data_IF_587776118287
#
_entry.id   IF_587776118287
#
_cell.length_a   1.000
_cell.length_b   1.000
_cell.length_c   1.000
_cell.angle_alpha   90.00
_cell.angle_beta   90.00
_cell.angle_gamma   90.00
#
_symmetry.space_group_name_H-M   'P 1'
#
loop_
_entity.id
_entity.type
_entity.pdbx_description
1 polymer ?
#
# COMPACT_ATOMS: atom_id res chain seq x y z
N UNK A 1 -27.74 -36.64 18.17
CA UNK A 1 -27.34 -35.66 17.19
C UNK A 1 -25.98 -35.22 16.70
N UNK A 2 -25.44 -35.41 15.69
CA UNK A 2 -24.07 -35.82 15.15
C UNK A 2 -23.36 -34.67 15.18
N UNK A 3 -22.37 -34.30 15.88
CA UNK A 3 -20.89 -33.30 15.67
C UNK A 3 -20.62 -33.48 13.94
N UNK A 4 -20.51 -32.35 13.34
CA UNK A 4 -19.34 -32.22 12.33
C UNK A 4 -18.65 -30.96 12.57
N UNK A 5 -16.77 -31.49 13.22
CA UNK A 5 -16.26 -30.99 12.87
C UNK A 5 -15.60 -31.29 11.80
N UNK A 6 -15.28 -30.23 10.47
CA UNK A 6 -14.13 -30.73 9.55
C UNK A 6 -13.45 -30.07 9.86
N UNK A 7 -12.06 -31.17 9.96
CA UNK A 7 -10.73 -30.97 9.85
C UNK A 7 -10.34 -30.83 8.59
N UNK A 8 -8.79 -30.25 7.73
CA UNK A 8 -8.01 -30.30 7.03
C UNK A 8 -6.72 -30.54 7.46
N UNK A 9 -6.31 -32.00 7.56
CA UNK A 9 -4.57 -32.16 7.53
C UNK A 9 -4.17 -31.78 6.50
N UNK A 10 -2.91 -31.00 6.36
CA UNK A 10 -1.15 -31.72 7.72
C UNK A 10 -0.89 -32.21 6.36
N UNK A 11 0.28 -31.97 5.78
CA UNK A 11 1.74 -32.67 5.32
C UNK A 11 2.84 -31.50 5.28
N UNK A 12 4.15 -31.10 5.24
CA UNK A 12 4.69 -32.40 5.87
C UNK A 12 6.14 -31.15 6.40
N UNK A 13 6.54 -31.44 7.72
CA UNK A 13 7.71 -31.01 8.69
C UNK A 13 9.06 -31.46 7.35
N UNK A 14 10.18 -30.57 7.31
CA UNK A 14 11.62 -30.60 7.22
C UNK A 14 12.51 -30.57 8.03
N UNK A 15 12.72 -30.70 9.20
CA UNK A 15 13.49 -29.95 10.18
C UNK A 15 14.96 -31.01 9.66
N UNK A 16 16.33 -29.96 10.01
CA UNK A 16 17.61 -29.99 9.94
C UNK A 16 18.54 -29.15 10.67
N UNK A 17 18.92 -30.10 11.59
CA UNK A 17 19.60 -29.99 13.50
C UNK A 17 21.06 -28.95 12.98
N UNK A 18 21.31 -28.18 13.65
CA UNK A 18 22.65 -28.22 14.18
C UNK A 18 23.55 -28.67 14.63
N UNK A 19 24.81 -28.41 14.20
CA UNK A 19 26.01 -29.10 14.39
C UNK A 19 27.13 -27.68 15.36
N UNK A 20 27.88 -28.44 16.52
CA UNK A 20 28.32 -27.52 17.12
C UNK A 20 29.54 -27.50 17.09
N UNK A 21 30.62 -26.70 17.64
CA UNK A 21 31.72 -26.69 18.27
C UNK A 21 33.15 -27.18 17.98
N UNK A 22 34.17 -26.06 18.15
CA UNK A 22 35.56 -26.31 18.52
C UNK A 22 36.74 -26.13 17.98
N UNK A 23 37.44 -25.26 17.58
CA UNK A 23 38.84 -25.32 17.94
C UNK A 23 39.53 -24.09 17.63
N UNK A 24 40.08 -23.22 18.22
CA UNK A 24 40.89 -22.40 17.94
C UNK A 24 41.39 -21.07 19.54
N UNK A 25 41.51 -21.61 20.54
CA UNK A 25 42.44 -20.87 21.26
C UNK A 25 43.78 -21.04 21.05
N UNK A 26 44.68 -19.76 20.86
CA UNK A 26 45.66 -18.94 21.49
C UNK A 26 45.75 -17.68 21.38
N UNK A 27 46.32 -16.49 22.02
CA UNK A 27 47.71 -15.93 21.89
C UNK A 27 47.15 -14.55 21.39
N UNK A 28 47.16 -13.39 22.69
CA UNK A 28 47.83 -12.05 22.26
C UNK A 28 46.98 -11.27 22.06
N UNK A 29 46.67 -10.42 22.81
CA UNK A 29 47.08 -8.77 23.05
C UNK A 29 45.67 -8.02 22.76
N UNK A 30 45.00 -6.98 23.69
CA UNK A 30 44.01 -6.50 23.77
C UNK A 30 44.04 -5.66 22.72
N UNK A 31 43.60 -5.80 21.41
CA UNK A 31 43.07 -4.51 21.20
C UNK A 31 41.40 -4.33 20.26
N UNK A 32 40.91 -3.75 21.60
CA UNK A 32 39.90 -3.20 21.49
C UNK A 32 39.60 -2.59 20.28
N UNK A 33 39.34 -3.10 18.40
CA UNK A 33 39.01 -2.50 17.31
C UNK A 33 37.31 -1.98 18.06
N UNK A 34 37.54 -0.66 18.12
CA UNK A 34 36.51 -0.24 18.17
C UNK A 34 35.63 -0.25 16.34
N UNK A 35 34.73 -0.98 16.47
CA UNK A 35 34.38 -1.36 15.03
C UNK A 35 33.34 -0.12 15.32
N UNK A 36 33.85 1.04 14.76
CA UNK A 36 33.15 2.07 14.55
C UNK A 36 32.14 1.81 14.12
N UNK A 37 30.71 1.89 15.19
CA UNK A 37 29.09 2.19 14.26
C UNK A 37 28.74 2.92 13.70
N UNK A 38 28.85 2.44 12.60
CA UNK A 38 27.98 3.46 11.37
C UNK A 38 27.18 4.49 12.05
N UNK A 39 26.93 5.75 12.01
CA UNK A 39 26.88 6.73 12.36
C UNK A 39 25.53 6.72 11.71
N UNK A 40 24.15 6.29 12.43
CA UNK A 40 22.66 6.21 12.40
C UNK A 40 22.57 7.20 11.93
N UNK A 41 22.06 7.49 10.88
CA UNK A 41 21.67 9.06 10.39
C UNK A 41 20.67 10.09 11.58
N UNK A 42 20.70 11.00 11.48
CA UNK A 42 20.31 12.05 12.84
C UNK A 42 18.79 11.87 12.81
N UNK A 43 18.06 11.64 11.78
CA UNK A 43 16.79 11.72 11.20
C UNK A 43 16.19 10.29 11.82
N UNK A 44 16.76 9.67 12.04
CA UNK A 44 16.37 8.12 12.79
C UNK A 44 15.59 7.74 13.95
N UNK A 45 14.93 8.80 14.69
CA UNK A 45 14.63 9.11 16.01
C UNK A 45 13.91 7.76 16.63
N UNK A 46 13.98 7.42 18.44
CA UNK A 46 13.23 6.53 18.73
C UNK A 46 12.01 6.72 18.39
N UNK A 47 10.98 7.46 17.91
CA UNK A 47 9.54 7.67 17.67
C UNK A 47 9.61 8.77 16.46
N UNK A 48 8.18 8.16 15.58
CA UNK A 48 7.93 9.45 14.36
C UNK A 48 6.57 9.16 14.71
N UNK A 49 5.56 10.53 14.89
CA UNK A 49 4.51 11.49 14.66
C UNK A 49 3.76 10.26 16.47
N UNK A 50 4.60 10.21 17.21
CA UNK A 50 3.65 9.74 18.74
C UNK A 50 3.87 7.99 18.70
N UNK A 51 4.38 7.43 17.33
CA UNK A 51 4.32 5.98 17.57
C UNK A 51 5.85 5.77 17.52
N UNK A 52 6.24 4.90 18.51
CA UNK A 52 7.43 4.25 19.54
C UNK A 52 7.28 2.15 19.25
N UNK A 53 8.78 2.58 18.44
CA UNK A 53 9.04 1.35 17.58
C UNK A 53 9.35 0.53 18.51
N UNK A 54 9.13 -0.91 18.34
CA UNK A 54 9.51 -1.94 19.22
C UNK A 54 10.61 -2.57 19.10
N UNK A 55 11.23 -2.49 17.77
CA UNK A 55 12.23 -3.08 17.00
C UNK A 55 12.80 -1.70 16.45
N UNK A 56 13.93 -2.60 15.79
CA UNK A 56 15.22 -1.64 14.73
C UNK A 56 14.97 -2.33 12.96
N UNK A 57 14.24 -0.90 12.58
CA UNK A 57 13.67 -1.09 11.31
C UNK A 57 14.12 0.46 10.73
N UNK A 58 15.05 0.75 10.88
CA UNK A 58 15.84 1.89 10.26
C UNK A 58 16.79 2.17 9.24
N UNK A 59 16.32 0.63 8.71
CA UNK A 59 16.61 0.32 7.50
C UNK A 59 15.55 0.51 6.25
N UNK A 60 14.52 0.08 6.72
CA UNK A 60 13.48 0.27 6.63
C UNK A 60 12.84 1.71 6.26
N UNK A 61 12.82 2.64 7.35
CA UNK A 61 12.54 4.06 7.61
C UNK A 61 13.06 4.71 6.42
N UNK A 62 14.87 4.29 6.01
CA UNK A 62 15.58 5.26 4.94
C UNK A 62 15.05 4.72 3.54
N UNK A 63 14.22 3.93 3.63
CA UNK A 63 13.32 3.98 1.68
C UNK A 63 12.42 4.81 1.87
N UNK A 64 11.84 6.13 2.87
CA UNK A 64 11.03 6.67 2.81
C UNK A 64 12.02 8.03 1.94
N UNK A 65 13.10 8.07 2.34
CA UNK A 65 14.47 9.22 1.76
C UNK A 65 14.70 8.68 0.20
N UNK A 66 14.42 7.59 0.08
CA UNK A 66 14.30 6.52 -1.65
C UNK A 66 13.03 7.27 -2.33
N UNK A 67 12.16 7.23 -1.70
CA UNK A 67 11.21 7.77 -2.44
C UNK A 67 10.82 9.01 -2.47
N UNK A 68 11.82 9.58 -1.73
CA UNK A 68 11.62 11.52 -1.88
C UNK A 68 12.33 11.58 -3.40
N UNK A 69 13.89 10.98 -3.34
CA UNK A 69 14.63 10.87 -4.15
C UNK A 69 14.24 10.85 -5.34
N UNK A 70 13.52 9.32 -5.51
CA UNK A 70 12.76 9.37 -6.86
C UNK A 70 11.94 10.60 -7.05
N UNK A 71 10.89 10.85 -6.03
CA UNK A 71 10.25 11.85 -7.03
C UNK A 71 10.65 12.84 -7.51
N UNK A 72 12.02 13.66 -6.67
CA UNK A 72 13.09 14.52 -7.25
C UNK A 72 13.05 14.18 -8.95
N UNK A 73 13.93 13.30 -8.72
CA UNK A 73 14.77 12.68 -9.77
C UNK A 73 13.74 12.98 -11.29
N UNK A 74 12.31 12.11 -10.82
CA UNK A 74 11.78 12.33 -11.54
C UNK A 74 10.50 13.43 -12.37
N UNK A 75 10.61 14.53 -11.27
CA UNK A 75 10.28 15.88 -11.74
C UNK A 75 11.35 16.75 -12.32
N UNK A 76 12.20 16.17 -12.52
CA UNK A 76 13.34 16.89 -13.39
C UNK A 76 13.49 16.09 -14.65
N UNK A 77 12.70 15.11 -15.12
CA UNK A 77 12.40 13.91 -15.84
C UNK A 77 13.70 13.33 -16.12
N UNK A 78 14.45 13.25 -15.08
CA UNK A 78 15.61 12.34 -15.17
C UNK A 78 15.41 10.98 -14.53
N UNK A 79 14.51 10.38 -15.93
CA UNK A 79 14.20 8.91 -15.13
C UNK A 79 14.92 7.78 -14.78
N UNK A 80 16.24 7.69 -15.81
CA UNK A 80 17.38 6.67 -15.31
C UNK A 80 17.86 7.24 -13.87
N UNK A 81 17.91 8.16 -13.15
CA UNK A 81 18.54 8.43 -11.84
C UNK A 81 17.19 7.55 -10.81
N UNK A 82 15.67 7.99 -11.23
CA UNK A 82 14.69 7.89 -10.37
C UNK A 82 14.38 5.83 -10.92
N UNK A 83 14.98 5.46 -11.79
CA UNK A 83 14.79 3.70 -12.00
C UNK A 83 16.16 3.37 -11.24
N UNK A 84 17.33 4.20 -11.64
CA UNK A 84 17.99 3.71 -10.41
C UNK A 84 18.15 3.87 -8.67
N UNK A 85 17.45 4.51 -8.80
CA UNK A 85 17.52 4.70 -6.90
C UNK A 85 16.17 3.60 -6.56
N UNK A 86 15.24 3.37 -7.27
CA UNK A 86 14.15 2.34 -7.26
C UNK A 86 14.86 1.01 -7.42
N UNK A 87 15.26 0.48 -8.17
CA UNK A 87 16.05 -0.90 -8.13
C UNK A 87 17.23 -1.00 -7.57
N UNK A 88 17.85 0.32 -7.34
CA UNK A 88 19.68 -0.73 -6.78
C UNK A 88 19.26 0.15 -5.17
N UNK A 89 19.02 1.27 -4.25
CA UNK A 89 18.56 1.59 -3.58
C UNK A 89 19.49 2.63 -3.48
N UNK A 90 19.38 3.50 -2.49
CA UNK A 90 20.64 4.65 -2.32
C UNK A 90 20.33 4.90 -0.83
N UNK A 91 19.50 4.88 0.14
CA UNK A 91 19.74 5.76 1.71
C UNK A 91 19.40 4.36 2.56
N UNK A 92 19.30 3.47 1.98
CA UNK A 92 19.29 1.99 3.26
C UNK A 92 20.42 1.29 2.88
N UNK A 93 21.14 1.27 3.15
CA UNK A 93 22.31 0.34 3.07
C UNK A 93 22.49 -0.68 4.63
N UNK A 94 22.86 -2.15 3.81
CA UNK A 94 22.94 -3.12 4.87
C UNK A 94 24.27 -3.34 5.47
N UNK A 95 24.62 -4.15 6.32
CA UNK A 95 25.87 -4.61 6.79
C UNK A 95 27.07 -5.04 5.76
N UNK A 96 26.04 -5.44 4.91
CA UNK A 96 27.10 -6.71 3.48
C UNK A 96 27.46 -5.40 2.60
N UNK A 97 26.96 -4.14 2.53
CA UNK A 97 27.26 -3.01 1.90
C UNK A 97 26.34 -3.05 0.25
N UNK A 98 25.05 -3.86 0.61
CA UNK A 98 24.07 -3.73 -0.20
C UNK A 98 22.96 -3.07 -0.18
N UNK A 99 21.80 -2.27 -0.48
CA UNK A 99 21.04 -2.09 -0.67
C UNK A 99 19.70 -2.61 -0.20
N UNK A 100 18.90 -2.60 0.89
CA UNK A 100 17.43 -2.06 1.02
C UNK A 100 16.73 -1.41 -0.68
N UNK A 101 15.64 -2.27 -1.27
CA UNK A 101 15.21 -1.23 -2.76
C UNK A 101 13.97 -1.39 -2.36
N UNK A 102 13.43 -0.32 -3.24
CA UNK A 102 11.90 -0.14 -3.16
C UNK A 102 11.27 -1.90 -4.54
N UNK A 103 12.10 -1.88 -4.92
CA UNK A 103 12.35 -2.71 -6.29
C UNK A 103 11.96 -4.87 -5.41
N UNK A 104 13.13 -4.49 -4.56
CA UNK A 104 13.00 -5.74 -3.85
C UNK A 104 11.79 -5.89 -3.22
N UNK A 105 10.93 -5.10 -2.67
CA UNK A 105 9.56 -5.05 -2.08
C UNK A 105 8.53 -5.52 -3.02
N UNK A 106 8.84 -4.72 -4.34
CA UNK A 106 7.29 -5.05 -5.20
C UNK A 106 7.77 -6.11 -5.91
N UNK A 107 8.74 -6.99 -5.89
CA UNK A 107 9.11 -7.79 -6.58
C UNK A 107 8.09 -9.61 -6.54
N UNK A 108 7.61 -9.37 -5.66
CA UNK A 108 6.90 -10.36 -5.32
C UNK A 108 6.87 -11.77 -4.24
N UNK A 109 7.80 -12.28 -4.76
CA UNK A 109 8.43 -13.56 -4.58
C UNK A 109 8.71 -13.98 -3.19
N UNK A 110 7.64 -14.71 -2.36
CA UNK A 110 7.74 -14.64 -0.80
C UNK A 110 6.73 -14.06 -0.10
N UNK A 111 6.21 -12.86 -1.22
CA UNK A 111 5.60 -11.44 -0.46
C UNK A 111 4.33 -11.69 -0.40
N UNK A 112 3.53 -12.60 -1.26
CA UNK A 112 2.08 -12.41 -1.40
C UNK A 112 1.22 -11.53 -1.35
N UNK A 113 1.36 -10.36 -2.19
CA UNK A 113 0.35 -9.01 -2.07
C UNK A 113 -0.74 -9.84 -2.62
N UNK A 114 -2.23 -9.09 -2.26
CA UNK A 114 -3.31 -9.11 -2.90
C UNK A 114 -3.30 -8.84 -4.62
N UNK A 115 -2.23 -7.93 -4.57
CA UNK A 115 -2.01 -7.38 -6.10
C UNK A 115 -1.72 -8.57 -7.33
N UNK A 116 -0.67 -9.50 -6.95
CA UNK A 116 0.05 -10.55 -7.64
C UNK A 116 -1.32 -11.22 -7.94
N UNK A 117 -2.10 -11.77 -6.85
CA UNK A 117 -3.10 -13.23 -7.37
C UNK A 117 -4.36 -11.93 -8.44
N UNK A 118 -4.25 -10.81 -7.79
CA UNK A 118 -5.52 -10.25 -8.60
C UNK A 118 -4.96 -10.10 -9.96
N UNK A 119 -4.12 -9.12 -10.33
CA UNK A 119 -3.42 -9.27 -11.82
C UNK A 119 -2.91 -10.38 -12.41
N UNK A 120 -3.22 -11.79 -11.61
CA UNK A 120 -2.49 -12.83 -12.28
C UNK A 120 -0.61 -12.53 -12.23
N UNK A 121 -0.03 -12.11 -11.81
CA UNK A 121 1.28 -11.49 -12.61
C UNK A 121 1.79 -11.34 -11.19
N UNK A 122 3.22 -12.38 -11.38
CA UNK A 122 3.99 -11.83 -10.14
C UNK A 122 4.89 -10.52 -10.64
N UNK A 123 4.94 -9.84 -8.86
CA UNK A 123 5.65 -9.13 -9.13
C UNK A 123 4.95 -7.04 -9.71
N UNK A 124 3.28 -7.48 -9.22
CA UNK A 124 2.11 -6.72 -10.22
C UNK A 124 2.54 -5.36 -9.97
N UNK A 125 2.83 -4.98 -8.36
CA UNK A 125 3.25 -3.41 -7.94
C UNK A 125 4.47 -2.97 -8.39
N UNK A 126 5.68 -4.02 -8.55
CA UNK A 126 6.92 -3.48 -9.27
C UNK A 126 6.63 -3.25 -10.63
N UNK A 127 6.21 -4.00 -11.37
CA UNK A 127 5.63 -4.42 -13.10
C UNK A 127 4.81 -2.58 -13.24
N UNK A 128 3.80 -1.94 -12.55
CA UNK A 128 3.30 -1.47 -12.70
C UNK A 128 4.35 0.40 -12.44
N UNK A 129 4.70 0.23 -11.83
CA UNK A 129 6.22 1.65 -11.13
C UNK A 129 6.79 1.31 -12.41
N UNK A 130 7.57 0.41 -12.92
CA UNK A 130 8.48 0.16 -14.16
C UNK A 130 7.71 0.28 -15.17
N UNK A 131 7.03 0.19 -15.51
CA UNK A 131 5.59 0.08 -16.54
C UNK A 131 5.94 2.13 -16.75
N UNK A 132 5.69 2.92 -15.72
CA UNK A 132 5.52 4.72 -15.79
C UNK A 132 7.22 4.59 -16.01
N UNK A 133 8.63 4.35 -15.15
CA UNK A 133 9.54 4.80 -15.67
C UNK A 133 10.30 3.82 -16.79
N UNK A 134 9.66 3.26 -17.92
CA UNK A 134 10.09 2.88 -18.56
C UNK A 134 9.60 3.55 -19.56
N UNK A 135 7.95 3.84 -19.37
CA UNK A 135 7.43 4.67 -20.59
C UNK A 135 6.64 3.36 -21.52
N UNK A 136 6.24 2.40 -20.92
CA UNK A 136 5.64 1.25 -21.47
C UNK A 136 4.49 0.58 -21.19
N UNK A 137 3.73 -0.34 -21.35
CA UNK A 137 2.54 -0.62 -20.70
C UNK A 137 1.46 0.75 -20.82
N UNK A 138 0.95 0.88 -19.56
CA UNK A 138 -0.38 1.97 -19.90
C UNK A 138 0.13 3.31 -20.33
N UNK A 139 1.62 3.01 -19.93
CA UNK A 139 2.20 4.69 -20.18
C UNK A 139 3.22 4.63 -21.74
N UNK A 140 2.99 3.66 -22.34
CA UNK A 140 3.04 3.50 -23.69
C UNK A 140 2.68 4.69 -24.46
N UNK A 141 3.62 5.67 -24.66
CA UNK A 141 3.82 7.28 -25.70
C UNK A 141 3.57 7.84 -24.67
N UNK A 142 3.01 7.88 -23.65
CA UNK A 142 2.81 8.76 -22.28
C UNK A 142 3.44 10.26 -22.60
N UNK A 143 3.04 11.38 -22.20
CA UNK A 143 4.10 12.36 -22.23
C UNK A 143 4.81 12.72 -20.84
N UNK A 144 5.73 12.99 -20.90
CA UNK A 144 6.82 13.18 -19.72
C UNK A 144 6.01 13.74 -18.01
N UNK A 145 4.95 15.06 -18.79
CA UNK A 145 3.94 14.94 -17.30
C UNK A 145 3.30 13.86 -17.17
N UNK A 146 2.52 13.11 -17.60
CA UNK A 146 2.21 11.64 -17.23
C UNK A 146 2.82 10.74 -16.92
N UNK A 147 3.92 10.45 -17.40
CA UNK A 147 5.22 9.75 -16.76
C UNK A 147 5.37 10.06 -15.28
N UNK A 148 5.50 11.04 -15.55
CA UNK A 148 6.23 12.35 -13.59
C UNK A 148 5.08 11.57 -12.55
N UNK A 149 3.87 11.29 -13.07
CA UNK A 149 2.90 11.52 -12.05
C UNK A 149 2.10 10.13 -12.02
N UNK A 150 2.64 8.81 -13.04
CA UNK A 150 2.68 7.55 -12.69
C UNK A 150 3.76 7.04 -12.08
N UNK A 151 5.48 7.78 -12.22
CA UNK A 151 6.24 7.52 -11.45
C UNK A 151 6.16 7.90 -9.82
N UNK A 152 5.57 9.24 -9.51
CA UNK A 152 5.66 9.75 -8.05
C UNK A 152 3.77 9.12 -7.48
N UNK A 153 3.55 9.02 -8.17
CA UNK A 153 2.26 8.49 -7.17
C UNK A 153 2.08 6.57 -6.96
N UNK A 154 2.35 6.50 -8.21
CA UNK A 154 2.43 4.52 -8.07
C UNK A 154 3.40 3.90 -6.89
N UNK A 155 4.96 5.02 -6.95
CA UNK A 155 5.73 4.57 -5.70
C UNK A 155 5.51 4.74 -4.90
N UNK A 156 5.08 6.14 -4.11
CA UNK A 156 4.61 6.43 -3.24
C UNK A 156 3.22 5.95 -2.58
N UNK A 157 1.77 5.63 -3.04
CA UNK A 157 0.66 5.04 -2.91
C UNK A 157 0.60 3.50 -3.42
N UNK A 158 1.18 3.22 -4.38
CA UNK A 158 0.57 1.42 -4.57
C UNK A 158 1.30 0.98 -4.04
N UNK A 159 2.92 1.73 -4.39
CA UNK A 159 3.85 0.67 -3.29
C UNK A 159 4.01 0.57 -2.15
N UNK A 160 4.47 1.79 -1.07
CA UNK A 160 4.37 1.84 0.33
C UNK A 160 3.06 1.17 0.58
N UNK A 161 1.72 1.46 -0.17
CA UNK A 161 0.35 0.86 1.18
C UNK A 161 0.59 -0.30 0.69
N UNK A 162 0.96 -0.88 -0.40
CA UNK A 162 0.98 -2.16 -0.51
C UNK A 162 2.26 -3.36 0.35
N UNK A 163 3.13 -2.45 0.73
CA UNK A 163 4.30 -3.02 1.49
C UNK A 163 3.32 -2.88 3.00
N UNK A 164 2.98 -1.57 3.10
CA UNK A 164 1.77 -1.49 4.16
C UNK A 164 1.57 -2.83 4.67
N UNK A 165 0.30 -3.09 4.00
CA UNK A 165 -1.03 -3.92 4.07
C UNK A 165 -0.28 -5.19 4.19
N UNK A 166 0.90 -5.72 3.36
CA UNK A 166 2.03 -6.62 3.45
C UNK A 166 2.30 -7.17 4.58
N UNK A 167 3.09 -6.37 5.42
CA UNK A 167 3.75 -6.10 6.67
C UNK A 167 2.99 -6.54 7.86
N UNK A 168 1.41 -5.37 8.00
CA UNK A 168 0.38 -5.88 8.92
C UNK A 168 0.13 -7.27 8.56
N UNK A 169 -0.19 -7.87 7.43
CA UNK A 169 -0.60 -8.83 7.59
C UNK A 169 0.43 -10.18 8.00
N UNK A 170 1.36 -9.91 7.75
CA UNK A 170 2.68 -10.61 8.06
C UNK A 170 2.75 -10.43 9.48
N UNK A 171 2.64 -9.58 10.47
CA UNK A 171 2.42 -9.35 11.75
C UNK A 171 1.33 -9.85 12.49
N UNK A 172 -0.02 -10.10 11.71
CA UNK A 172 -0.90 -10.59 11.97
C UNK A 172 -0.70 -12.55 12.33
N UNK A 173 -0.53 -12.68 10.83
CA UNK A 173 -0.24 -14.30 10.78
C UNK A 173 0.89 -14.56 11.83
N UNK A 174 1.86 -13.83 12.22
CA UNK A 174 3.09 -14.00 12.91
C UNK A 174 2.22 -13.96 14.43
N UNK A 175 1.72 -13.59 15.12
CA UNK A 175 0.69 -13.62 15.94
C UNK A 175 0.14 -14.81 16.22
N UNK A 176 -0.93 -14.46 15.24
CA UNK A 176 -1.90 -16.29 15.21
C UNK A 176 -0.63 -17.47 15.65
N UNK A 177 0.51 -17.16 15.01
CA UNK A 177 1.39 -18.31 15.52
C UNK A 177 1.73 -18.60 16.29
N UNK A 178 1.82 -17.23 17.52
CA UNK A 178 2.45 -17.16 18.74
C UNK A 178 3.84 -16.80 18.62
N UNK A 179 4.12 -16.02 17.58
CA UNK A 179 5.75 -15.07 17.24
C UNK A 179 5.24 -13.46 17.67
N UNK A 180 5.49 -13.51 18.63
CA UNK A 180 4.73 -12.19 19.37
C UNK A 180 6.49 -11.63 19.41
N UNK A 181 7.32 -12.19 19.62
CA UNK A 181 9.07 -11.97 19.58
C UNK A 181 9.07 -10.07 18.80
N UNK A 182 9.77 -8.94 20.08
CA UNK A 182 9.79 -7.51 19.74
C UNK A 182 10.44 -7.36 18.33
N UNK A 183 11.45 -8.56 17.97
CA UNK A 183 12.89 -7.87 17.14
C UNK A 183 12.87 -9.03 16.14
N UNK A 184 12.03 -9.81 15.89
CA UNK A 184 11.57 -10.84 15.09
C UNK A 184 10.62 -11.45 14.96
N UNK A 185 9.23 -11.24 15.71
CA UNK A 185 8.21 -11.29 15.65
C UNK A 185 7.20 -10.51 15.15
N UNK A 186 5.86 -10.59 15.22
CA UNK A 186 5.01 -10.11 14.40
C UNK A 186 5.11 -8.30 15.08
N UNK A 187 5.16 -7.93 16.59
CA UNK A 187 5.55 -6.17 16.52
C UNK A 187 6.83 -5.59 15.17
N UNK A 188 7.94 -6.67 15.03
CA UNK A 188 8.82 -6.45 14.24
C UNK A 188 8.32 -6.10 12.53
N UNK A 189 7.50 -6.82 12.14
CA UNK A 189 6.50 -6.36 11.01
C UNK A 189 5.58 -5.65 11.34
N UNK A 190 4.95 -5.20 12.19
CA UNK A 190 4.06 -4.23 12.55
C UNK A 190 4.98 -2.97 11.83
N UNK A 191 6.11 -2.84 13.35
CA UNK A 191 7.18 -1.49 12.98
C UNK A 191 7.29 -1.15 11.66
N UNK A 192 7.92 -2.40 10.57
CA UNK A 192 7.90 -2.25 9.20
C UNK A 192 6.69 -1.67 8.54
N UNK A 193 5.55 -2.19 8.43
CA UNK A 193 4.39 -1.34 8.26
C UNK A 193 4.36 0.05 8.57
N UNK A 194 4.35 0.07 9.83
CA UNK A 194 4.55 1.82 10.15
C UNK A 194 5.79 2.89 9.14
N UNK A 195 6.58 2.22 9.17
CA UNK A 195 7.99 2.75 8.53
C UNK A 195 7.88 2.57 7.32
N UNK A 196 6.65 1.81 6.58
CA UNK A 196 6.12 2.43 4.48
C UNK A 196 5.10 3.14 4.94
N UNK A 197 3.80 3.02 5.88
CA UNK A 197 2.94 4.15 5.98
C UNK A 197 3.49 5.51 5.91
N UNK A 198 3.89 5.81 7.27
CA UNK A 198 4.29 6.91 7.65
C UNK A 198 6.40 7.88 7.41
N UNK A 199 6.79 6.61 7.68
CA UNK A 199 8.12 6.45 7.86
C UNK A 199 8.50 7.71 8.67
N UNK A 200 9.81 8.39 8.40
CA UNK A 200 10.14 9.41 9.39
C UNK A 200 9.71 10.94 9.05
N UNK A 201 9.63 11.56 10.56
CA UNK A 201 9.42 12.69 10.14
C UNK A 201 9.55 13.65 9.25
N UNK A 202 10.75 13.55 8.85
CA UNK A 202 11.88 14.51 8.03
C UNK A 202 11.29 14.32 6.70
N UNK A 203 11.06 13.10 6.55
CA UNK A 203 10.95 12.38 5.15
C UNK A 203 8.76 12.03 5.00
N UNK A 204 7.78 12.10 5.53
CA UNK A 204 6.74 12.16 6.24
C UNK A 204 6.01 13.32 4.82
N UNK A 205 6.50 14.16 3.97
CA UNK A 205 5.68 14.73 2.88
C UNK A 205 5.61 13.96 1.84
N UNK A 206 6.28 12.86 1.85
CA UNK A 206 6.67 11.46 0.45
C UNK A 206 5.86 10.67 0.63
N UNK A 207 5.19 10.38 2.20
CA UNK A 207 4.44 9.08 2.30
C UNK A 207 3.17 9.21 2.19
N UNK A 208 2.59 7.59 2.23
CA UNK A 208 1.28 7.41 2.33
C UNK A 208 0.13 8.23 3.30
N UNK A 209 0.91 8.63 4.14
CA UNK A 209 0.01 9.24 5.52
C UNK A 209 -0.15 10.67 5.13
N UNK A 210 0.79 11.55 4.64
CA UNK A 210 0.75 12.49 3.91
C UNK A 210 -0.12 12.79 2.97
N UNK A 211 -0.62 11.30 2.02
CA UNK A 211 -1.72 11.60 1.22
C UNK A 211 -2.78 11.70 2.09
N UNK A 212 -3.31 10.74 2.75
CA UNK A 212 -4.40 10.86 3.46
C UNK A 212 -4.78 12.42 4.59
N UNK A 213 -3.51 12.81 4.54
CA UNK A 213 -3.76 14.95 5.44
C UNK A 213 -4.54 14.90 4.28
N UNK A 214 -4.08 15.28 3.20
CA UNK A 214 -4.10 16.00 1.50
C UNK A 214 -5.82 15.84 1.67
N UNK A 215 -5.71 14.42 1.50
CA UNK A 215 -7.56 13.70 1.14
C UNK A 215 -8.62 14.77 1.78
N UNK A 216 -7.86 14.13 2.94
CA UNK A 216 -9.06 14.55 4.35
C UNK A 216 -9.25 16.19 3.85
N UNK A 217 -8.28 17.20 4.12
CA UNK A 217 -8.45 18.68 3.35
C UNK A 217 -9.53 18.66 2.21
N UNK A 218 -9.39 17.93 1.19
CA UNK A 218 -10.16 18.25 -0.03
C UNK A 218 -11.41 17.54 0.04
N UNK A 219 -11.85 16.56 1.07
CA UNK A 219 -12.88 16.49 1.04
C UNK A 219 -13.75 17.13 2.51
N UNK A 220 -13.28 17.83 3.30
CA UNK A 220 -13.60 18.65 4.79
C UNK A 220 -13.73 17.00 5.39
N UNK A 221 -12.91 16.65 5.66
CA UNK A 221 -13.06 15.41 6.63
C UNK A 221 -11.88 15.39 7.98
N UNK A 222 -12.14 16.54 8.91
CA UNK A 222 -11.09 17.12 9.36
C UNK A 222 -12.00 18.01 10.56
N UNK A 223 -10.85 16.89 11.49
CA UNK A 223 -11.66 17.55 13.02
C UNK A 223 -10.94 18.51 13.22
N UNK A 224 -10.59 19.80 13.66
CA UNK A 224 -9.69 20.95 14.20
C UNK A 224 -8.89 21.39 13.11
N UNK A 225 -8.70 20.58 12.11
CA UNK A 225 -7.86 20.63 10.84
C UNK A 225 -6.93 19.57 10.93
N UNK A 226 -7.52 18.29 11.50
CA UNK A 226 -6.68 17.27 11.61
C UNK A 226 -7.41 16.19 11.01
N UNK A 227 -6.49 15.47 9.66
CA UNK A 227 -7.29 14.07 8.94
C UNK A 227 -7.98 13.06 9.96
N UNK A 228 -9.30 13.04 10.03
CA UNK A 228 -10.42 12.23 10.81
C UNK A 228 -9.79 10.76 10.19
N UNK A 229 -9.24 10.24 8.99
CA UNK A 229 -8.57 9.12 8.72
C UNK A 229 -6.84 8.73 9.26
N UNK A 230 -6.55 9.67 8.80
CA UNK A 230 -4.78 9.54 9.24
C UNK A 230 -4.98 9.58 10.85
N UNK A 231 -5.90 10.46 11.58
CA UNK A 231 -5.51 10.22 13.09
C UNK A 231 -5.96 8.89 13.64
N UNK A 232 -7.09 8.40 13.18
CA UNK A 232 -7.68 7.14 13.72
C UNK A 232 -6.62 6.20 12.98
N UNK A 233 -5.66 6.11 11.73
CA UNK A 233 -4.86 4.86 11.28
C UNK A 233 -3.46 5.44 12.12
N UNK A 234 -3.42 6.12 12.59
CA UNK A 234 -2.23 6.85 13.32
C UNK A 234 -2.11 6.11 15.01
N UNK A 235 -3.20 6.06 15.79
CA UNK A 235 -4.11 5.42 16.46
C UNK A 235 -4.05 3.76 16.48
N UNK A 236 -4.52 3.57 15.55
CA UNK A 236 -4.82 2.00 14.75
C UNK A 236 -3.46 1.24 14.98
N UNK A 237 -2.67 1.91 14.39
CA UNK A 237 -0.74 1.41 14.09
C UNK A 237 -0.29 1.62 15.86
N UNK A 238 -0.57 2.53 16.21
CA UNK A 238 -0.31 1.61 18.20
C UNK A 238 -0.89 1.70 18.70
N UNK A 239 -2.44 1.08 19.13
CA UNK A 239 -3.16 0.22 19.40
C UNK A 239 -2.91 -1.22 19.10
N UNK A 240 -2.41 -1.40 17.42
CA UNK A 240 -2.03 -2.38 17.16
C UNK A 240 -0.88 -2.96 17.31
N UNK A 241 0.31 -2.50 17.82
CA UNK A 241 1.69 -3.01 18.36
C UNK A 241 1.39 -3.28 19.32
N UNK A 242 0.23 -2.23 20.48
CA UNK A 242 0.06 -3.16 22.25
C UNK A 242 -0.62 -4.07 21.79
N UNK A 243 -1.43 -4.35 21.38
CA UNK A 243 -1.89 -5.29 21.54
C UNK A 243 -1.20 -6.93 20.37
N UNK A 244 -0.33 -6.75 19.71
CA UNK A 244 0.17 -8.27 19.38
C UNK A 244 1.45 -8.18 20.38
N UNK A 245 1.73 -7.26 21.33
CA UNK A 245 3.11 -7.46 22.54
C UNK A 245 1.96 -8.03 23.57
N UNK A 246 0.68 -7.61 23.73
CA UNK A 246 -0.28 -8.27 24.62
C UNK A 246 -0.34 -9.91 24.10
N UNK A 247 -0.37 -10.47 22.67
CA UNK A 247 -1.27 -11.19 22.17
C UNK A 247 -2.69 -11.01 22.23
N UNK A 248 -3.00 -9.92 22.00
CA UNK A 248 -5.00 -9.67 22.18
C UNK A 248 -5.17 -9.92 20.65
N UNK A 249 -5.73 -10.81 20.18
CA UNK A 249 -6.00 -11.00 19.03
C UNK A 249 -7.16 -10.08 18.40
N UNK A 250 -8.12 -9.95 19.03
CA UNK A 250 -8.88 -8.95 18.74
C UNK A 250 -8.73 -7.73 18.81
N UNK A 251 -8.14 -7.23 19.58
CA UNK A 251 -6.99 -5.51 19.71
C UNK A 251 -6.20 -5.65 18.01
N UNK A 252 -5.40 -6.51 17.96
CA UNK A 252 -4.78 -6.14 16.20
C UNK A 252 -5.18 -6.24 15.16
N UNK A 253 -6.31 -7.41 15.04
CA UNK A 253 -7.72 -7.55 14.22
C UNK A 253 -8.19 -6.50 14.03
N UNK A 254 -8.74 -5.61 15.19
CA UNK A 254 -9.17 -4.50 14.80
C UNK A 254 -8.65 -3.29 14.25
N UNK A 255 -7.17 -3.38 14.46
CA UNK A 255 -6.00 -2.21 14.33
C UNK A 255 -5.91 -2.05 13.01
N UNK A 256 -5.95 -3.79 12.60
CA UNK A 256 -5.69 -3.69 11.17
C UNK A 256 -7.08 -3.05 10.00
N UNK A 257 -7.82 -3.84 10.91
CA UNK A 257 -9.06 -3.41 9.78
C UNK A 257 -9.44 -1.69 10.05
N UNK A 258 -8.78 -1.24 11.02
CA UNK A 258 -9.56 0.13 10.83
C UNK A 258 -8.27 1.19 9.92
N UNK A 259 -6.87 0.28 9.96
CA UNK A 259 -5.82 0.93 8.99
C UNK A 259 -6.71 0.79 7.83
N UNK A 260 -6.90 -0.60 7.11
CA UNK A 260 -7.64 -0.88 5.74
C UNK A 260 -8.53 0.10 5.83
N UNK A 261 -9.42 0.14 6.56
CA UNK A 261 -10.40 1.29 5.77
C UNK A 261 -10.09 2.25 5.60
N UNK A 262 -9.28 3.07 6.62
CA UNK A 262 -8.86 4.62 6.18
C UNK A 262 -8.45 4.66 5.02
N UNK A 263 -7.68 3.50 4.67
CA UNK A 263 -6.55 3.43 3.15
C UNK A 263 -8.05 3.60 1.77
N UNK A 264 -8.90 2.94 2.01
CA UNK A 264 -10.47 2.64 1.34
C UNK A 264 -10.69 4.08 1.40
N UNK A 265 -10.98 5.00 2.35
CA UNK A 265 -11.37 6.42 2.23
C UNK A 265 -10.69 7.37 1.69
N UNK A 266 -9.31 6.73 1.67
CA UNK A 266 -8.22 7.64 0.92
C UNK A 266 -8.44 7.75 -0.11
N UNK A 267 -8.26 6.52 -0.57
CA UNK A 267 -7.95 5.92 -2.11
C UNK A 267 -9.27 6.40 -2.89
N UNK A 268 -10.05 6.29 -2.22
CA UNK A 268 -11.54 6.35 -2.54
C UNK A 268 -11.93 8.29 -3.03
N UNK A 269 -11.19 9.17 -1.91
CA UNK A 269 -11.50 10.64 -2.14
C UNK A 269 -10.51 10.61 -3.31
N UNK A 270 -9.31 10.28 -3.24
CA UNK A 270 -8.29 10.73 -4.12
C UNK A 270 -8.63 10.49 -5.68
N UNK A 271 -9.84 8.90 -6.39
CA UNK A 271 -9.76 8.45 -7.18
C UNK A 271 -11.63 9.51 -7.91
N UNK A 272 -12.08 9.55 -6.77
CA UNK A 272 -12.71 10.50 -6.85
C UNK A 272 -12.58 12.01 -7.48
N UNK A 273 -11.63 12.49 -6.89
CA UNK A 273 -11.35 14.13 -7.17
C UNK A 273 -10.54 13.87 -8.42
N UNK A 274 -9.70 13.28 -8.68
CA UNK A 274 -9.01 13.35 -10.40
C UNK A 274 -9.99 12.88 -10.95
N UNK A 275 -10.51 11.80 -11.03
CA UNK A 275 -11.35 11.57 -12.13
C UNK A 275 -13.09 12.64 -12.08
N UNK A 276 -13.38 13.71 -11.63
CA UNK A 276 -14.11 14.65 -11.06
C UNK A 276 -13.02 16.01 -12.18
N UNK A 277 -11.59 15.84 -11.88
CA UNK A 277 -10.26 17.34 -12.17
C UNK A 277 -10.00 16.91 -13.94
N UNK A 278 -10.85 15.84 -14.40
CA UNK A 278 -10.60 15.62 -15.86
C UNK A 278 -11.48 16.54 -16.91
N UNK A 279 -12.18 17.38 -16.67
CA UNK A 279 -12.82 18.08 -17.54
C UNK A 279 -11.54 18.94 -17.78
N UNK A 280 -10.62 19.61 -16.95
CA UNK A 280 -9.96 20.48 -17.17
C UNK A 280 -9.04 20.04 -18.78
N UNK A 281 -8.93 21.20 -19.47
CA UNK A 281 -9.07 21.81 -20.83
C UNK A 281 -6.98 21.70 -20.98
N UNK A 282 -6.85 21.79 -19.74
CA UNK A 282 -5.08 21.75 -19.90
C UNK A 282 -4.08 20.91 -19.24
N UNK A 283 -4.54 19.98 -18.12
CA UNK A 283 -4.48 19.18 -17.46
C UNK A 283 -5.25 17.92 -17.08
N UNK A 284 -6.23 17.38 -18.47
CA UNK A 284 -7.29 16.13 -18.33
C UNK A 284 -5.99 15.00 -17.87
N UNK A 285 -5.06 14.93 -18.97
CA UNK A 285 -3.90 14.03 -19.33
C UNK A 285 -3.48 13.63 -17.81
N UNK A 286 -2.92 14.75 -17.64
CA UNK A 286 -2.26 14.67 -15.96
C UNK A 286 -3.26 14.41 -14.77
N UNK A 287 -4.53 14.48 -14.89
CA UNK A 287 -5.42 14.27 -13.65
C UNK A 287 -5.61 12.80 -13.89
N UNK A 288 -5.83 12.28 -15.03
CA UNK A 288 -6.26 10.93 -15.49
C UNK A 288 -4.99 10.15 -15.14
N UNK A 289 -3.98 10.71 -14.85
CA UNK A 289 -2.65 9.87 -14.86
C UNK A 289 -2.72 9.66 -13.07
N UNK A 290 -3.01 10.91 -12.53
CA UNK A 290 -3.21 10.88 -10.95
C UNK A 290 -4.05 9.99 -10.50
N UNK A 291 -5.73 10.01 -10.99
CA UNK A 291 -6.74 8.93 -10.57
C UNK A 291 -6.34 7.39 -10.71
N UNK A 292 -5.82 7.54 -12.19
CA UNK A 292 -4.90 6.15 -12.22
C UNK A 292 -4.47 5.02 -11.66
N UNK A 293 -3.09 6.17 -10.52
CA UNK A 293 -2.20 5.45 -9.64
C UNK A 293 -2.82 5.23 -8.29
N UNK A 294 -3.73 6.45 -8.20
CA UNK A 294 -4.77 6.43 -6.99
C UNK A 294 -5.46 5.09 -6.92
N UNK A 295 -6.17 4.92 -8.05
CA UNK A 295 -7.45 3.87 -8.21
C UNK A 295 -6.52 3.04 -7.68
N UNK A 296 -5.35 2.32 -8.68
CA UNK A 296 -4.57 1.12 -8.72
C UNK A 296 -3.41 0.88 -6.92
N UNK A 297 -4.28 1.75 -6.24
CA UNK A 297 -4.02 2.02 -4.93
C UNK A 297 -4.84 1.11 -3.72
N UNK A 298 -6.04 1.15 -4.51
CA UNK A 298 -7.08 0.30 -3.62
C UNK A 298 -7.45 -0.86 -4.71
N UNK A 299 -7.11 -0.99 -5.91
CA UNK A 299 -7.95 -1.80 -7.36
C UNK A 299 -8.38 -3.37 -6.43
N UNK A 300 -7.17 -3.88 -6.18
CA UNK A 300 -7.17 -5.36 -5.50
C UNK A 300 -7.87 -5.28 -4.31
N UNK A 301 -8.40 -4.73 -3.56
CA UNK A 301 -8.80 -4.23 -2.53
C UNK A 301 -10.32 -3.80 -2.77
N UNK A 302 -10.94 -3.45 -3.62
CA UNK A 302 -11.84 -2.79 -4.22
C UNK A 302 -12.57 -3.65 -4.87
N UNK A 303 -12.15 -4.05 -6.46
CA UNK A 303 -12.35 -4.56 -7.00
C UNK A 303 -14.16 -5.74 -7.33
N UNK A 304 -13.46 -6.62 -6.64
CA UNK A 304 -14.46 -7.63 -6.01
C UNK A 304 -15.88 -7.43 -5.19
N UNK A 305 -15.67 -5.99 -4.57
CA UNK A 305 -17.06 -5.60 -4.23
C UNK A 305 -17.76 -4.52 -5.41
N UNK A 306 -17.49 -4.78 -6.39
CA UNK A 306 -17.91 -4.19 -7.45
C UNK A 306 -18.58 -4.43 -8.97
N UNK A 307 -19.05 -5.70 -8.55
CA UNK A 307 -20.19 -6.78 -8.90
C UNK A 307 -21.76 -5.82 -9.76
N UNK A 308 -22.16 -5.89 -10.89
CA UNK A 308 -22.88 -5.59 -11.13
C UNK A 308 -23.67 -6.39 -11.91
N UNK A 309 -25.59 -6.37 -11.59
CA UNK A 309 -26.55 -6.78 -12.88
C UNK A 309 -26.92 -5.99 -13.95
N UNK A 310 -26.40 -6.12 -14.99
CA UNK A 310 -26.48 -5.43 -16.26
C UNK A 310 -28.36 -5.42 -17.22
N UNK A 311 -29.31 -5.09 -16.87
CA UNK A 311 -30.46 -4.82 -17.10
C UNK A 311 -30.34 -5.16 -18.93
N UNK A 312 -31.14 -5.22 -19.43
CA UNK A 312 -31.27 -5.55 -21.23
C UNK A 312 -31.54 -4.11 -21.78
N UNK A 313 -32.05 -3.46 -20.92
CA UNK A 313 -32.36 -1.79 -21.25
C UNK A 313 -31.11 -0.88 -21.14
N UNK A 314 -29.91 -1.92 -20.22
CA UNK A 314 -28.70 -0.62 -20.08
C UNK A 314 -29.12 0.00 -18.33
N UNK A 315 -29.81 -0.75 -17.63
CA UNK A 315 -29.69 -0.06 -16.09
C UNK A 315 -28.89 -1.37 -15.44
N UNK A 316 -28.14 -0.74 -14.59
CA UNK A 316 -27.19 -1.42 -13.72
C UNK A 316 -27.47 -1.29 -12.04
N UNK A 317 -27.46 -2.49 -11.58
CA UNK A 317 -27.87 -2.82 -10.15
C UNK A 317 -26.35 -3.01 -9.56
N UNK A 318 -25.98 -2.66 -8.76
CA UNK A 318 -24.57 -3.14 -8.21
C UNK A 318 -25.39 -4.10 -6.79
N UNK A 319 -24.33 -5.33 -6.85
CA UNK A 319 -24.18 -6.53 -6.04
C UNK A 319 -23.35 -6.83 -5.23
N UNK A 320 -22.56 -5.82 -4.93
CA UNK A 320 -20.98 -5.79 -4.59
C UNK A 320 -21.09 -7.40 -3.35
N UNK A 321 -20.44 -8.10 -3.33
CA UNK A 321 -20.03 -9.30 -2.62
C UNK A 321 -20.78 -9.87 -1.83
N UNK A 322 -22.14 -10.10 -2.24
CA UNK A 322 -22.84 -10.91 -1.07
C UNK A 322 -23.49 -12.34 -2.08
N UNK A 323 -22.63 -12.82 -2.22
CA UNK A 323 -22.76 -14.56 -2.93
C UNK A 323 -23.34 -14.25 -4.59
N UNK A 324 -23.72 -13.22 -4.87
CA UNK A 324 -24.11 -12.93 -6.03
C UNK A 324 -23.16 -13.54 -7.09
N UNK A 325 -23.75 -14.17 -7.68
CA UNK A 325 -22.78 -14.69 -8.96
C UNK A 325 -24.25 -14.67 -10.40
N UNK A 326 -25.10 -14.61 -9.74
CA UNK A 326 -26.10 -14.74 -10.86
C UNK A 326 -27.16 -13.53 -10.71
N UNK A 327 -27.50 -12.93 -11.78
CA UNK A 327 -29.00 -11.73 -11.77
C UNK A 327 -29.67 -12.50 -12.13
N UNK A 328 -30.98 -11.84 -12.06
CA UNK A 328 -32.27 -12.17 -12.37
C UNK A 328 -32.56 -12.34 -13.98
N UNK A 329 -34.04 -12.78 -13.86
CA UNK A 329 -34.26 -12.94 -15.58
C UNK A 329 -34.03 -11.26 -16.50
N UNK A 330 -33.36 -11.36 -17.57
CA UNK A 330 -33.26 -10.50 -18.04
C UNK A 330 -32.20 -9.10 -17.42
N UNK A 331 -31.44 -9.99 -16.91
CA UNK A 331 -30.30 -9.66 -16.30
C UNK A 331 -28.47 -10.22 -16.36
N UNK A 332 -27.46 -9.30 -16.84
CA UNK A 332 -26.08 -10.55 -17.26
C UNK A 332 -25.56 -9.88 -15.82
N UNK A 333 -24.87 -10.67 -15.29
CA UNK A 333 -23.95 -10.72 -14.05
C UNK A 333 -22.78 -10.32 -15.31
N UNK A 334 -21.81 -9.41 -14.29
CA UNK A 334 -20.30 -8.57 -14.64
C UNK A 334 -20.12 -8.43 -13.35
N UNK A 335 -18.96 -9.56 -13.39
CA UNK A 335 -17.91 -9.30 -12.41
C UNK A 335 -16.72 -8.11 -12.42
N UNK A 336 -17.18 -7.68 -11.47
CA UNK A 336 -16.37 -6.14 -11.06
C UNK A 336 -16.47 -5.01 -11.96
N UNK A 337 -17.39 -5.05 -12.13
CA UNK A 337 -18.01 -4.18 -13.62
C UNK A 337 -17.86 -2.35 -12.80
N UNK A 338 -17.92 -2.17 -12.22
CA UNK A 338 -17.44 -0.93 -11.62
C UNK A 338 -16.07 -0.59 -11.80
N UNK A 339 -15.32 -1.70 -11.22
CA UNK A 339 -13.88 -1.69 -11.41
C UNK A 339 -13.53 -1.07 -12.74
N UNK A 340 -13.75 -2.22 -13.93
CA UNK A 340 -13.77 -2.08 -15.01
C UNK A 340 -14.45 -0.61 -15.84
N UNK A 341 -15.49 -0.04 -15.39
CA UNK A 341 -15.57 1.31 -15.77
C UNK A 341 -14.34 2.03 -15.24
N UNK A 342 -14.33 2.42 -13.63
CA UNK A 342 -12.73 2.99 -13.20
C UNK A 342 -11.96 3.11 -14.82
N UNK A 343 -11.56 1.85 -14.81
CA UNK A 343 -10.25 1.39 -15.95
C UNK A 343 -10.68 1.86 -16.44
N UNK A 344 -11.78 1.87 -17.54
CA UNK A 344 -11.92 2.55 -18.60
C UNK A 344 -11.95 4.29 -18.88
N UNK A 345 -12.77 4.85 -17.52
CA UNK A 345 -12.54 6.18 -17.77
C UNK A 345 -10.74 6.83 -17.30
N UNK A 346 -9.96 5.98 -16.42
CA UNK A 346 -8.71 6.21 -16.39
C UNK A 346 -7.61 5.13 -17.02
N UNK A 347 -8.25 4.73 -18.76
CA UNK A 347 -7.09 4.66 -19.39
C UNK A 347 -6.24 5.49 -20.19
N UNK A 348 -5.21 5.53 -19.60
CA UNK A 348 -3.62 6.40 -20.18
C UNK A 348 -3.95 6.65 -21.34
N UNK A 349 -4.22 5.92 -22.27
CA UNK A 349 -3.95 5.69 -23.94
C UNK A 349 -5.72 6.26 -24.44
N UNK A 350 -6.41 6.63 -23.63
CA UNK A 350 -7.77 6.73 -24.57
C UNK A 350 -7.92 8.84 -23.89
N UNK A 351 -6.98 9.18 -25.01
CA UNK A 351 -7.71 10.34 -24.77
C UNK A 351 -8.86 11.01 -24.68
N UNK A 352 -9.52 10.18 -25.41
CA UNK A 352 -11.37 10.72 -25.61
C UNK A 352 -12.56 11.00 -24.22
N UNK A 353 -11.42 10.39 -22.98
CA UNK A 353 -11.81 10.67 -21.63
C UNK A 353 -11.68 12.08 -21.45
N UNK A 354 -10.87 12.57 -21.99
CA UNK A 354 -10.82 14.08 -21.74
C UNK A 354 -11.36 15.15 -21.76
N UNK A 355 -11.33 16.31 -21.22
CA UNK A 355 -12.62 16.95 -21.26
C UNK A 355 -14.25 16.76 -20.59
N UNK A 356 -13.78 15.60 -19.72
CA UNK A 356 -15.00 15.59 -18.66
C UNK A 356 -14.73 15.17 -17.95
N UNK A 357 -15.70 15.21 -16.61
CA UNK A 357 -15.69 15.36 -15.38
C UNK A 357 -16.21 13.61 -15.29
N UNK A 358 -15.81 13.20 -14.54
CA UNK A 358 -16.96 11.66 -14.26
C UNK A 358 -17.06 11.36 -12.55
N UNK A 359 -18.66 10.92 -12.76
CA UNK A 359 -18.96 10.63 -11.37
C UNK A 359 -18.53 9.35 -11.15
N UNK A 360 -17.80 8.82 -10.17
CA UNK A 360 -17.49 7.31 -10.04
C UNK A 360 -18.20 6.42 -8.64
N UNK A 361 -18.62 7.58 -7.74
CA UNK A 361 -18.68 7.07 -6.84
C UNK A 361 -20.01 5.92 -6.97
N UNK A 362 -20.43 6.12 -7.62
CA UNK A 362 -21.96 4.74 -7.71
C UNK A 362 -20.87 3.55 -7.94
N UNK A 363 -19.80 3.44 -8.58
CA UNK A 363 -18.81 2.32 -8.43
C UNK A 363 -18.51 1.97 -7.54
N UNK A 364 -18.15 2.92 -6.50
CA UNK A 364 -17.47 2.42 -5.10
C UNK A 364 -18.75 2.24 -3.66
N UNK A 365 -19.83 2.52 -4.09
CA UNK A 365 -21.15 2.91 -3.15
C UNK A 365 -20.70 1.05 -2.04
N UNK A 366 -20.51 -0.02 -3.01
CA UNK A 366 -20.84 -1.49 -2.75
C UNK A 366 -19.47 -1.51 -2.12
N UNK A 367 -18.34 -1.05 -2.18
CA UNK A 367 -16.71 -0.84 -1.57
C UNK A 367 -16.90 -0.27 -0.34
N UNK A 368 -17.75 1.05 -0.38
CA UNK A 368 -17.94 1.43 0.95
C UNK A 368 -18.77 0.86 1.73
N UNK A 369 -19.42 0.16 1.52
CA UNK A 369 -20.54 -0.93 2.17
C UNK A 369 -19.70 -1.40 2.82
N UNK A 370 -18.89 -2.72 2.08
CA UNK A 370 -17.98 -3.62 2.77
C UNK A 370 -17.51 -3.39 3.42
N UNK A 371 -16.68 -2.57 3.89
CA UNK A 371 -15.55 -1.79 4.13
C UNK A 371 -16.61 -1.03 5.91
N UNK A 372 -17.91 -0.72 5.96
CA UNK A 372 -18.49 0.13 6.51
C UNK A 372 -17.83 1.46 6.21
N UNK A 373 -17.75 1.89 5.56
CA UNK A 373 -17.59 3.48 5.14
C UNK A 373 -19.01 4.09 5.03
N UNK A 374 -19.21 5.34 5.38
CA UNK A 374 -20.22 5.70 5.43
C UNK A 374 -20.09 6.78 4.56
N UNK A 375 -21.09 7.87 3.96
CA UNK A 375 -21.13 9.07 3.11
C UNK A 375 -20.14 9.75 4.14
N UNK A 376 -20.66 10.40 5.41
CA UNK A 376 -19.38 11.34 6.12
C UNK A 376 -18.29 11.25 6.27
N UNK A 377 -17.77 9.45 6.06
CA UNK A 377 -16.47 9.20 6.42
C UNK A 377 -15.41 9.97 4.89
N UNK A 378 -16.29 9.37 3.58
CA UNK A 378 -15.59 9.93 2.39
C UNK A 378 -16.03 11.42 2.39
N UNK A 379 -16.89 12.25 2.85
CA UNK A 379 -17.03 13.25 2.59
C UNK A 379 -17.30 14.28 1.61
N UNK A 380 -17.61 15.30 1.41
CA UNK A 380 -17.92 15.96 0.12
C UNK A 380 -16.54 16.76 -0.42
N UNK A 381 -16.03 17.12 -1.38
CA UNK A 381 -15.04 17.29 -2.42
C UNK A 381 -15.54 19.06 -2.35
N UNK A 382 -14.54 19.54 -2.12
CA UNK A 382 -14.71 21.28 -1.50
C UNK A 382 -14.08 21.98 -2.32
#
# INVERSE_FOLDING_TARGET
>A
MQLKKKSIKGMTLALLMLMAAMAGCIGTEDETTDEGEEAKPAFLDASDAGYTYASDVDNHRSLMQDLCDIKSAASDSNWDEAKNIYTNGKNAEKSDGSFRTLAGFAAASGKNHNYDTFYGQDGAIGAHIMAAMDGTGDFAGASDTVRYQGIAKLTANMGMVGYTIHELNAAVAKADAGNTDNDSGAPHNWDEGWAFFHGPDEHWSCSPAYTMKKRAADYGTETNGVSNALAASEQAMVDGLAALQAGDKAGYDAATETVIKNIIITYSQATLKYTMKMDSNESAAKYQAEGYAFWKTMEAYAADHTNACVHSDGDVTYVGDSGASSCGDNETFDARYGADKINEILNLSDASKHGTSYDVAPHLEMVWAHYGITEDDIGTYQ
#
